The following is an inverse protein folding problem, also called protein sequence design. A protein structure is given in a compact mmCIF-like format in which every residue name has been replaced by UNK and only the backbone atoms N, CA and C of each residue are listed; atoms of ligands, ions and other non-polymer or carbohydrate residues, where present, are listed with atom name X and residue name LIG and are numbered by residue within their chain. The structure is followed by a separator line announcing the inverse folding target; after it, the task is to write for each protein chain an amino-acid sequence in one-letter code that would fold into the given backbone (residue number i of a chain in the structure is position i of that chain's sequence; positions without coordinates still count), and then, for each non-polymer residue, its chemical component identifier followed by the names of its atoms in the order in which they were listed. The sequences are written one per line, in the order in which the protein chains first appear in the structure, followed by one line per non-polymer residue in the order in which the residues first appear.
data_IF_616850435204
#
_entry.id   IF_616850435204
#
_cell.length_a   1.000
_cell.length_b   1.000
_cell.length_c   1.000
_cell.angle_alpha   90.00
_cell.angle_beta   90.00
_cell.angle_gamma   90.00
#
_symmetry.space_group_name_H-M   'P 1'
#
loop_
_entity.id
_entity.type
_entity.pdbx_description
1 polymer ?
#
# COMPACT_ATOMS: atom_id res chain seq x y z
N UNK A 1 -18.84 21.36 12.84
CA UNK A 1 -20.45 21.12 12.86
C UNK A 1 -21.00 22.38 11.72
N UNK A 2 -21.53 22.08 10.31
CA UNK A 2 -22.42 22.31 9.87
C UNK A 2 -22.75 21.40 8.53
N UNK A 3 -23.91 20.59 9.03
CA UNK A 3 -24.35 19.55 7.51
C UNK A 3 -25.21 20.09 6.80
N UNK A 4 -25.39 19.46 5.17
CA UNK A 4 -25.67 20.00 3.87
C UNK A 4 -27.14 19.22 3.68
N UNK A 5 -28.18 19.80 3.72
CA UNK A 5 -29.49 18.78 3.78
C UNK A 5 -29.66 18.90 2.64
N UNK A 6 -30.30 17.16 2.43
CA UNK A 6 -30.82 16.48 1.13
C UNK A 6 -32.24 17.11 0.91
N UNK A 7 -32.74 17.86 -0.49
CA UNK A 7 -34.42 18.27 -0.24
C UNK A 7 -34.71 17.43 -1.79
N UNK A 8 -35.32 16.60 -1.37
CA UNK A 8 -36.31 15.38 -2.43
C UNK A 8 -37.42 16.29 -2.60
N UNK A 9 -37.97 16.54 -3.78
CA UNK A 9 -39.08 16.96 -4.17
C UNK A 9 -39.97 15.94 -5.18
N UNK A 10 -41.50 15.27 -4.64
CA UNK A 10 -42.08 15.29 -4.95
C UNK A 10 -43.16 15.67 -5.50
N UNK A 11 -43.67 16.13 -6.76
CA UNK A 11 -44.64 16.92 -7.30
C UNK A 11 -45.65 15.92 -8.13
N UNK A 12 -46.45 15.73 -7.60
CA UNK A 12 -48.15 15.22 -7.90
C UNK A 12 -48.76 16.05 -8.82
N UNK A 13 -49.09 15.90 -9.66
CA UNK A 13 -50.23 17.05 -10.85
C UNK A 13 -50.84 16.26 -12.08
N UNK A 14 -51.64 16.03 -12.12
CA UNK A 14 -52.72 15.05 -13.41
C UNK A 14 -53.88 16.60 -13.90
N UNK A 15 -53.51 16.12 -14.86
CA UNK A 15 -54.92 17.08 -15.89
C UNK A 15 -55.35 15.99 -17.15
N UNK A 16 -56.45 15.58 -17.43
CA UNK A 16 -56.88 14.64 -18.51
C UNK A 16 -57.58 15.81 -19.19
N UNK A 17 -57.54 16.07 -20.49
CA UNK A 17 -58.64 16.66 -21.22
C UNK A 17 -58.53 15.51 -22.72
N UNK A 18 -59.54 15.07 -23.44
CA UNK A 18 -59.79 14.48 -24.29
C UNK A 18 -60.05 15.09 -25.69
N UNK A 19 -59.66 14.54 -26.52
CA UNK A 19 -60.38 14.82 -28.12
C UNK A 19 -60.25 13.17 -28.56
N UNK A 20 -61.23 12.60 -29.54
CA UNK A 20 -61.47 11.52 -29.91
C UNK A 20 -61.48 11.57 -31.36
N UNK A 21 -60.52 11.41 -32.34
CA UNK A 21 -60.53 11.45 -34.00
C UNK A 21 -60.26 10.08 -34.47
N UNK A 22 -61.35 9.08 -34.27
CA UNK A 22 -61.56 7.92 -35.15
C UNK A 22 -60.97 7.76 -36.70
N UNK A 23 -60.16 7.43 -37.26
CA UNK A 23 -59.97 7.47 -38.44
C UNK A 23 -59.08 6.30 -38.38
N UNK A 24 -59.62 5.36 -39.64
CA UNK A 24 -59.38 3.85 -39.45
C UNK A 24 -57.73 3.73 -40.53
N UNK A 25 -56.71 3.48 -40.35
CA UNK A 25 -56.39 2.34 -40.73
C UNK A 25 -56.21 0.99 -39.61
N UNK A 26 -56.26 0.27 -39.80
CA UNK A 26 -55.59 -1.06 -38.96
C UNK A 26 -53.52 -1.04 -39.71
N UNK A 27 -53.13 -1.11 -38.27
CA UNK A 27 -52.05 -1.04 -38.18
C UNK A 27 -51.25 -1.68 -38.86
N UNK A 28 -50.42 -1.59 -39.80
CA UNK A 28 -49.62 -2.82 -40.30
C UNK A 28 -48.95 -3.45 -39.48
N UNK A 29 -49.48 -4.90 -39.48
CA UNK A 29 -48.93 -5.93 -38.60
C UNK A 29 -47.60 -6.10 -38.87
N UNK A 30 -47.23 -5.55 -37.43
CA UNK A 30 -45.59 -5.86 -37.61
C UNK A 30 -45.57 -7.37 -37.06
N UNK A 31 -45.33 -8.11 -37.97
CA UNK A 31 -45.03 -9.57 -37.86
C UNK A 31 -43.60 -9.76 -37.24
N UNK A 32 -43.42 -8.71 -36.54
CA UNK A 32 -41.91 -9.39 -35.58
C UNK A 32 -41.83 -10.68 -35.24
N UNK A 33 -41.15 -11.44 -35.57
CA UNK A 33 -40.96 -13.15 -35.53
C UNK A 33 -41.00 -13.12 -34.16
N UNK A 34 -42.11 -13.55 -33.44
CA UNK A 34 -42.33 -14.34 -32.15
C UNK A 34 -41.04 -14.56 -31.42
N UNK A 35 -40.29 -13.64 -31.20
CA UNK A 35 -38.89 -13.63 -30.17
C UNK A 35 -39.13 -14.63 -29.63
N UNK A 36 -39.10 -15.90 -28.89
CA UNK A 36 -38.91 -16.30 -27.77
C UNK A 36 -37.88 -15.96 -27.01
N UNK A 37 -38.50 -14.98 -25.96
CA UNK A 37 -37.98 -14.43 -25.10
C UNK A 37 -37.45 -14.74 -24.08
N UNK A 38 -37.89 -15.80 -23.50
CA UNK A 38 -37.56 -16.64 -22.32
C UNK A 38 -35.53 -17.36 -23.00
N UNK A 39 -35.79 -18.25 -24.23
CA UNK A 39 -35.04 -18.50 -24.79
C UNK A 39 -33.65 -17.23 -24.92
N UNK A 40 -34.02 -15.85 -25.35
CA UNK A 40 -33.28 -15.13 -25.44
C UNK A 40 -32.50 -14.43 -23.92
N UNK A 41 -33.77 -14.40 -22.99
CA UNK A 41 -33.47 -14.15 -21.71
C UNK A 41 -32.39 -15.46 -20.87
N UNK A 42 -32.48 -16.67 -21.12
CA UNK A 42 -31.39 -17.85 -21.06
C UNK A 42 -30.02 -17.20 -21.20
N UNK A 43 -29.76 -17.18 -22.41
CA UNK A 43 -28.65 -16.93 -23.14
C UNK A 43 -28.09 -15.89 -22.93
N UNK A 44 -28.68 -14.76 -22.50
CA UNK A 44 -28.55 -13.40 -22.03
C UNK A 44 -27.85 -13.54 -20.15
N UNK A 45 -28.51 -14.20 -19.72
CA UNK A 45 -28.24 -15.48 -18.28
C UNK A 45 -26.61 -15.67 -18.29
N UNK A 46 -26.57 -16.57 -19.32
CA UNK A 46 -25.55 -17.60 -19.38
C UNK A 46 -24.03 -16.64 -19.90
N UNK A 47 -24.80 -15.91 -20.71
CA UNK A 47 -23.49 -15.01 -21.34
C UNK A 47 -23.03 -14.12 -19.70
N UNK A 48 -23.61 -13.06 -19.03
CA UNK A 48 -23.93 -12.82 -17.88
C UNK A 48 -22.70 -13.18 -16.81
N UNK A 49 -23.57 -14.71 -16.52
CA UNK A 49 -22.85 -16.06 -15.56
C UNK A 49 -21.26 -16.33 -15.78
N UNK A 50 -20.94 -16.19 -17.30
CA UNK A 50 -19.91 -16.82 -17.94
C UNK A 50 -19.11 -15.21 -17.76
N UNK A 51 -19.37 -14.21 -18.20
CA UNK A 51 -18.84 -12.77 -18.02
C UNK A 51 -18.67 -12.51 -16.32
N UNK A 52 -19.42 -12.80 -15.17
CA UNK A 52 -18.61 -12.41 -13.93
C UNK A 52 -17.89 -13.84 -13.41
N UNK A 53 -17.74 -15.11 -14.05
CA UNK A 53 -16.96 -15.99 -13.76
C UNK A 53 -15.57 -15.70 -13.88
N UNK A 54 -15.68 -15.22 -15.56
CA UNK A 54 -14.39 -14.27 -15.50
C UNK A 54 -13.45 -13.43 -15.06
N UNK A 55 -14.65 -12.33 -14.60
CA UNK A 55 -14.12 -11.27 -13.45
C UNK A 55 -13.44 -11.68 -12.36
N UNK A 56 -14.32 -12.70 -11.83
CA UNK A 56 -14.13 -13.68 -10.28
C UNK A 56 -12.74 -14.12 -10.82
N UNK A 57 -12.34 -14.63 -11.60
CA UNK A 57 -10.89 -15.68 -11.60
C UNK A 57 -9.80 -14.65 -11.92
N UNK A 58 -10.11 -13.41 -12.91
CA UNK A 58 -9.63 -12.10 -12.53
C UNK A 58 -8.86 -11.54 -11.74
N UNK A 59 -10.14 -10.94 -10.45
CA UNK A 59 -9.80 -10.56 -9.60
C UNK A 59 -9.23 -11.82 -8.23
N UNK A 60 -9.44 -12.59 -8.82
CA UNK A 60 -8.49 -13.76 -7.48
C UNK A 60 -7.24 -13.43 -8.07
N UNK A 61 -7.07 -13.98 -9.37
CA UNK A 61 -5.50 -13.84 -9.58
C UNK A 61 -4.39 -12.79 -9.88
N UNK A 62 -5.51 -11.45 -9.60
CA UNK A 62 -4.92 -10.19 -8.80
C UNK A 62 -4.61 -9.89 -7.80
N UNK A 63 -5.68 -10.30 -6.92
CA UNK A 63 -5.41 -10.37 -5.40
C UNK A 63 -4.52 -11.35 -5.06
N UNK A 64 -3.88 -12.28 -5.43
CA UNK A 64 -2.95 -13.02 -5.20
C UNK A 64 -1.21 -12.08 -5.72
N UNK A 65 -1.74 -11.76 -7.03
CA UNK A 65 -0.48 -11.22 -7.46
C UNK A 65 -0.07 -9.92 -6.15
N UNK A 66 -1.17 -8.98 -5.73
CA UNK A 66 -1.10 -8.07 -4.98
C UNK A 66 -0.15 -8.52 -3.43
N UNK A 67 -1.15 -9.68 -3.21
CA UNK A 67 -0.46 -10.28 -2.16
C UNK A 67 1.04 -10.89 -1.93
N UNK A 68 1.30 -11.30 -3.37
CA UNK A 68 2.88 -11.67 -3.48
C UNK A 68 3.58 -10.61 -3.30
N UNK A 69 3.18 -9.63 -4.37
CA UNK A 69 3.84 -8.36 -4.29
C UNK A 69 4.69 -7.70 -2.86
N UNK A 70 3.29 -7.25 -1.95
CA UNK A 70 3.18 -6.87 -0.31
C UNK A 70 3.91 -7.75 0.08
N UNK A 71 4.33 -8.97 0.38
CA UNK A 71 5.26 -9.50 1.05
C UNK A 71 6.44 -9.49 0.73
N UNK A 72 6.78 -9.23 -0.44
CA UNK A 72 8.19 -8.90 -0.97
C UNK A 72 8.77 -7.55 -0.57
N UNK A 73 7.77 -6.75 -1.01
CA UNK A 73 8.09 -5.17 -0.29
C UNK A 73 8.16 -5.26 1.49
N UNK A 74 7.59 -6.05 1.85
CA UNK A 74 7.53 -6.26 3.25
C UNK A 74 9.18 -6.50 3.36
N UNK A 75 9.83 -7.68 3.09
CA UNK A 75 11.03 -8.15 3.22
C UNK A 75 11.70 -7.36 3.16
N UNK A 76 11.34 -6.44 1.83
CA UNK A 76 12.87 -5.56 1.03
C UNK A 76 12.73 -4.03 2.07
N UNK A 77 11.51 -4.10 2.94
CA UNK A 77 11.33 -3.27 3.54
C UNK A 77 11.98 -3.37 4.84
N UNK A 78 12.25 -4.39 5.57
CA UNK A 78 12.95 -5.08 6.87
C UNK A 78 14.29 -5.14 6.15
N UNK A 79 14.85 -5.99 5.35
CA UNK A 79 16.44 -5.55 5.31
C UNK A 79 16.67 -4.35 5.32
N UNK A 80 16.54 -2.95 4.32
CA UNK A 80 16.58 -1.81 4.55
C UNK A 80 17.35 -1.54 5.63
N UNK A 81 15.78 -2.08 6.68
CA UNK A 81 15.80 -1.39 7.94
C UNK A 81 17.50 -1.63 9.03
N UNK A 82 17.37 -3.24 8.41
CA UNK A 82 18.55 -3.83 9.31
C UNK A 82 19.79 -3.40 8.33
N UNK A 83 19.52 -3.15 7.60
CA UNK A 83 20.98 -2.59 6.83
C UNK A 83 21.48 -0.97 7.67
N UNK A 84 20.09 -0.09 7.47
CA UNK A 84 20.40 0.91 8.60
C UNK A 84 20.97 1.20 9.79
N UNK A 85 20.05 0.04 10.87
CA UNK A 85 20.96 -0.10 11.88
C UNK A 85 22.34 -0.61 12.03
N UNK A 86 22.42 -1.54 11.32
CA UNK A 86 23.83 -2.29 11.16
C UNK A 86 24.54 -0.71 10.93
N UNK A 87 24.50 0.48 9.85
CA UNK A 87 25.51 0.70 9.53
C UNK A 87 25.92 1.68 10.52
N UNK A 88 24.21 2.35 11.36
CA UNK A 88 24.51 3.36 12.66
C UNK A 88 25.61 2.67 13.78
N UNK A 89 25.27 1.54 13.66
CA UNK A 89 25.83 0.39 14.72
C UNK A 89 27.74 0.95 14.18
N UNK A 90 28.12 0.30 13.11
CA UNK A 90 29.55 0.33 12.56
C UNK A 90 30.10 1.53 12.04
N UNK A 91 29.51 2.56 12.01
CA UNK A 91 30.12 3.78 11.73
C UNK A 91 31.24 4.34 12.89
N UNK A 92 32.31 4.33 12.55
CA UNK A 92 33.51 4.99 12.91
C UNK A 92 33.78 6.25 14.13
N UNK A 93 34.26 6.12 15.39
CA UNK A 93 34.32 7.52 15.84
C UNK A 93 35.93 7.37 15.73
N UNK A 94 36.06 9.14 15.91
CA UNK A 94 37.63 9.10 15.65
C UNK A 94 38.15 10.27 16.88
N UNK A 95 39.56 10.10 17.00
CA UNK A 95 39.52 10.52 18.58
C UNK A 95 40.61 11.85 17.83
N UNK A 96 41.08 12.95 18.81
CA UNK A 96 41.47 14.09 18.72
C UNK A 96 43.28 13.09 18.77
N UNK A 97 44.37 13.71 18.21
CA UNK A 97 45.77 12.64 18.29
C UNK A 97 45.89 13.06 19.92
N UNK A 98 46.60 11.85 20.26
CA UNK A 98 46.89 11.93 22.50
C UNK A 98 45.58 11.79 23.06
N UNK A 99 44.42 11.38 22.67
CA UNK A 99 43.69 11.36 23.80
C UNK A 99 42.17 10.46 23.39
N UNK A 100 41.36 10.11 24.54
CA UNK A 100 40.93 9.00 24.46
C UNK A 100 39.19 9.19 24.80
N UNK A 101 39.55 10.73 25.12
CA UNK A 101 37.89 11.73 25.37
C UNK A 101 37.53 11.49 24.19
N UNK A 102 35.76 11.32 24.29
CA UNK A 102 34.94 11.45 23.14
C UNK A 102 34.52 13.14 22.68
N UNK A 103 35.09 13.26 21.79
CA UNK A 103 34.31 14.48 20.51
C UNK A 103 32.89 15.03 20.88
N UNK A 104 32.73 15.99 21.46
CA UNK A 104 31.41 17.04 21.36
C UNK A 104 30.47 16.66 20.18
N UNK A 105 30.90 16.86 18.90
CA UNK A 105 30.45 16.39 17.73
C UNK A 105 29.87 15.04 17.55
N UNK A 106 30.52 13.99 18.36
CA UNK A 106 30.48 12.66 17.98
C UNK A 106 29.70 12.06 18.77
N UNK A 107 29.31 13.11 20.45
CA UNK A 107 28.18 12.15 21.14
C UNK A 107 26.70 11.80 20.65
N UNK A 108 26.60 12.56 19.21
CA UNK A 108 25.31 12.63 18.77
C UNK A 108 25.22 11.08 18.27
N UNK A 109 26.47 10.53 17.79
CA UNK A 109 26.59 9.41 16.81
C UNK A 109 26.54 8.53 17.94
N UNK A 110 27.25 8.42 18.64
CA UNK A 110 26.96 7.46 20.22
C UNK A 110 25.27 7.27 20.67
N UNK A 111 25.16 8.32 21.03
CA UNK A 111 23.50 8.67 21.25
C UNK A 111 22.60 7.88 20.30
N UNK A 112 22.53 7.74 19.39
CA UNK A 112 22.05 6.76 18.44
C UNK A 112 22.26 5.17 18.63
N UNK A 113 23.40 4.94 18.87
CA UNK A 113 24.29 3.50 18.96
C UNK A 113 23.26 2.98 20.11
N UNK A 114 23.85 4.22 21.46
CA UNK A 114 23.33 3.64 22.22
C UNK A 114 21.75 3.11 22.82
N UNK A 115 20.43 4.20 22.01
CA UNK A 115 19.40 3.96 21.52
C UNK A 115 18.96 2.60 20.84
N UNK A 116 19.60 2.04 19.85
CA UNK A 116 19.62 0.94 19.40
C UNK A 116 19.91 -0.51 20.23
N UNK A 117 21.32 -0.20 21.00
CA UNK A 117 21.45 -1.69 21.99
C UNK A 117 20.55 -1.40 23.19
N UNK A 118 19.64 -0.07 23.74
CA UNK A 118 18.84 -0.41 24.39
C UNK A 118 17.64 -1.31 23.69
N UNK A 119 17.17 -0.72 22.47
CA UNK A 119 16.29 -1.39 22.07
C UNK A 119 16.47 -2.65 21.55
N UNK A 120 17.12 -2.97 21.46
CA UNK A 120 17.43 -4.90 21.24
C UNK A 120 18.96 -5.16 22.26
N UNK A 121 18.18 -5.51 23.64
CA UNK A 121 18.96 -6.00 24.43
C UNK A 121 19.79 -7.49 24.33
N UNK A 122 19.48 -8.43 23.40
CA UNK A 122 20.25 -9.02 22.90
C UNK A 122 20.98 -9.12 21.75
N UNK A 123 21.03 -7.90 21.74
CA UNK A 123 22.04 -7.54 20.33
C UNK A 123 23.80 -7.55 21.11
N UNK A 124 24.45 -8.00 20.69
CA UNK A 124 25.73 -8.21 21.65
C UNK A 124 26.99 -7.31 19.95
N UNK A 125 27.44 -6.56 20.50
CA UNK A 125 28.86 -5.79 19.59
C UNK A 125 30.32 -6.21 20.31
N UNK A 126 30.91 -5.80 19.73
CA UNK A 126 32.86 -5.67 19.90
C UNK A 126 33.12 -4.72 19.92
N UNK A 127 33.67 -4.10 20.77
CA UNK A 127 34.42 -2.72 20.86
C UNK A 127 35.69 -2.87 20.58
N UNK A 128 36.23 -2.08 19.51
CA UNK A 128 37.64 -2.03 19.00
C UNK A 128 38.19 -0.56 19.33
N UNK A 129 39.34 -0.17 20.18
CA UNK A 129 39.95 0.98 19.94
C UNK A 129 41.50 0.62 19.05
N UNK A 130 41.82 1.33 18.15
CA UNK A 130 42.80 1.63 17.64
C UNK A 130 43.76 3.08 17.26
N UNK A 131 45.13 2.80 17.64
CA UNK A 131 45.82 4.22 17.29
C UNK A 131 46.51 4.11 15.87
N UNK A 132 47.27 5.38 15.79
CA UNK A 132 47.85 5.55 14.55
C UNK A 132 49.39 5.15 14.60
N UNK A 133 50.08 5.46 13.80
CA UNK A 133 51.59 4.40 13.80
C UNK A 133 52.58 5.52 14.82
N UNK A 134 52.26 6.48 15.56
CA UNK A 134 53.06 7.40 16.01
C UNK A 134 53.20 6.64 17.19
N UNK A 135 54.30 6.73 18.26
CA UNK A 135 54.82 6.00 19.72
C UNK A 135 54.86 4.71 19.37
N UNK A 136 55.37 4.09 20.65
CA UNK A 136 55.48 2.70 20.73
C UNK A 136 54.03 1.92 21.14
N UNK A 137 54.11 1.05 20.20
CA UNK A 137 53.52 -0.34 20.87
C UNK A 137 52.48 -0.44 22.21
N UNK A 138 53.51 -0.11 22.74
CA UNK A 138 52.80 0.04 24.45
C UNK A 138 52.60 0.80 24.44
N UNK A 139 52.76 2.25 23.85
CA UNK A 139 52.02 3.61 24.51
C UNK A 139 50.79 3.53 23.61
N UNK A 140 50.77 3.15 22.86
CA UNK A 140 49.38 3.06 21.77
C UNK A 140 48.72 2.00 22.30
N UNK A 141 48.92 1.16 23.10
CA UNK A 141 48.24 -0.37 23.49
C UNK A 141 47.48 0.31 25.13
N UNK A 142 48.10 1.16 25.72
CA UNK A 142 47.87 2.06 26.87
C UNK A 142 46.88 3.25 26.81
N UNK A 143 46.46 3.62 25.43
CA UNK A 143 45.80 4.76 25.44
C UNK A 143 44.43 4.72 25.17
#
# INVERSE_FOLDING_TARGET
MKSVTLLLALGLGAAVLTGSSCGGNPPPQNTTPAVDTAAENARLRDSINAANAERDRQAREEADRIAAQRRSDSLAALARAGDEVRSTLVAMIHFDLDKSNIRADDMGALDQKVAILQANPDLRIRIGGHCDERGSDEYNLAL
#
